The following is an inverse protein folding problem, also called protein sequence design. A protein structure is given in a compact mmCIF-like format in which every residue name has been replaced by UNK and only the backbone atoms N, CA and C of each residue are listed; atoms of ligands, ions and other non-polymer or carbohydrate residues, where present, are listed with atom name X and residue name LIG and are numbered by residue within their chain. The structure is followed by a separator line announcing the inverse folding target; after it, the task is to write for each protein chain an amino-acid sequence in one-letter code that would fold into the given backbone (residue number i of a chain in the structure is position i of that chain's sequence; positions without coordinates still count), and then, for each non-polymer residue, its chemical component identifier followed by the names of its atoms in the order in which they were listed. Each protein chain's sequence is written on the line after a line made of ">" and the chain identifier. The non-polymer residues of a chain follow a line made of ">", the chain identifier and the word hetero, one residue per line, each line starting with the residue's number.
data_IF_121026063078
#
_entry.id   IF_121026063078
#
_cell.length_a   1.000
_cell.length_b   1.000
_cell.length_c   1.000
_cell.angle_alpha   90.00
_cell.angle_beta   90.00
_cell.angle_gamma   90.00
#
_symmetry.space_group_name_H-M   'P 1'
#
loop_
_entity.id
_entity.type
_entity.pdbx_description
1 polymer ?
#
# COMPACT_ATOMS: atom_id res chain seq x y z
N UNK A 1 -47.34 -0.47 22.47
CA UNK A 1 -46.40 -1.51 22.31
C UNK A 1 -46.39 -1.59 20.99
N UNK A 2 -45.43 -0.94 20.69
CA UNK A 2 -43.89 -0.71 20.16
C UNK A 2 -43.30 -2.22 19.86
N UNK A 3 -42.89 -2.13 18.53
CA UNK A 3 -41.87 -3.06 17.61
C UNK A 3 -41.51 -1.99 16.68
N UNK A 4 -40.66 -1.70 17.29
CA UNK A 4 -39.36 -0.64 16.57
C UNK A 4 -38.91 -1.43 15.19
N UNK A 5 -38.54 -0.73 13.74
CA UNK A 5 -38.33 -1.53 12.65
C UNK A 5 -36.98 -1.72 12.96
N UNK A 6 -36.14 -3.42 12.98
CA UNK A 6 -34.95 -3.75 13.25
C UNK A 6 -34.31 -3.01 11.56
N UNK A 7 -34.15 -1.45 11.71
CA UNK A 7 -33.06 -0.93 10.97
C UNK A 7 -31.88 -1.54 11.49
N UNK A 8 -31.51 -1.48 12.83
CA UNK A 8 -30.51 -1.99 13.21
C UNK A 8 -29.64 -3.25 12.57
N UNK A 9 -30.32 -4.27 11.81
CA UNK A 9 -29.56 -5.85 11.10
C UNK A 9 -28.96 -5.04 9.70
N UNK A 10 -29.48 -4.16 9.18
CA UNK A 10 -29.01 -3.92 7.87
C UNK A 10 -28.02 -2.71 7.89
N UNK A 11 -28.24 -2.13 9.06
CA UNK A 11 -27.10 -0.53 9.54
C UNK A 11 -25.60 -1.76 9.75
N UNK A 12 -26.26 -2.70 10.46
CA UNK A 12 -24.63 -3.52 11.05
C UNK A 12 -23.96 -4.04 9.91
N UNK A 13 -24.89 -4.10 9.06
CA UNK A 13 -24.25 -5.06 7.74
C UNK A 13 -23.62 -3.86 6.39
N UNK A 14 -24.05 -3.12 6.72
CA UNK A 14 -23.57 -1.60 5.63
C UNK A 14 -22.38 -0.82 6.22
N UNK A 15 -22.42 -1.37 7.84
CA UNK A 15 -20.84 -0.56 8.33
C UNK A 15 -20.15 -1.11 8.88
N UNK A 16 -20.36 -2.73 8.54
CA UNK A 16 -19.25 -3.60 8.48
C UNK A 16 -18.56 -3.81 7.63
N UNK A 17 -19.19 -3.24 5.99
CA UNK A 17 -19.04 -3.48 4.62
C UNK A 17 -17.92 -1.97 4.33
N UNK A 18 -18.31 -1.18 5.09
CA UNK A 18 -18.09 0.29 4.57
C UNK A 18 -16.52 0.41 5.25
N UNK A 19 -16.92 -0.04 6.28
CA UNK A 19 -15.32 0.54 7.89
C UNK A 19 -14.00 -0.54 7.17
N UNK A 20 -14.46 -1.70 7.21
CA UNK A 20 -13.29 -2.74 6.40
C UNK A 20 -12.40 -2.18 5.47
N UNK A 21 -11.94 -0.66 5.63
CA UNK A 21 -10.78 0.04 4.74
C UNK A 21 -10.31 -0.21 3.37
N UNK A 22 -10.91 -0.25 2.32
CA UNK A 22 -10.35 -0.83 0.98
C UNK A 22 -9.05 -1.17 1.04
N UNK A 23 -8.06 0.07 1.66
CA UNK A 23 -6.61 -0.39 1.76
C UNK A 23 -6.41 -1.83 2.05
N UNK A 24 -7.04 -2.12 3.13
CA UNK A 24 -6.66 -3.24 3.88
C UNK A 24 -7.10 -4.47 3.02
N UNK A 25 -8.19 -4.51 2.04
CA UNK A 25 -8.79 -5.70 1.08
C UNK A 25 -7.82 -5.69 0.36
N UNK A 26 -7.18 -4.15 -0.60
CA UNK A 26 -6.28 -3.97 -1.52
C UNK A 26 -4.76 -5.38 -0.95
N UNK A 27 -4.17 -4.94 0.20
CA UNK A 27 -3.09 -5.40 0.70
C UNK A 27 -3.57 -6.91 0.73
N UNK A 28 -4.47 -7.00 1.18
CA UNK A 28 -4.99 -8.66 1.69
C UNK A 28 -4.64 -9.68 0.24
N UNK A 29 -5.37 -8.73 -1.30
CA UNK A 29 -5.14 -9.37 -2.36
C UNK A 29 -4.04 -9.62 -2.67
N UNK A 30 -2.83 -8.48 -2.89
CA UNK A 30 -1.81 -7.88 -2.89
C UNK A 30 -0.66 -9.51 -2.02
N UNK A 31 -0.63 -9.79 -0.88
CA UNK A 31 -0.56 -10.71 -0.20
C UNK A 31 -0.40 -12.25 -0.95
N UNK A 32 -2.30 -12.30 -1.67
CA UNK A 32 -2.48 -13.61 -1.68
C UNK A 32 -1.82 -13.41 -2.69
N UNK A 33 -1.55 -12.33 -3.86
CA UNK A 33 -0.75 -12.97 -5.35
C UNK A 33 0.38 -13.40 -5.31
N UNK A 34 1.31 -12.31 -3.78
CA UNK A 34 2.76 -12.97 -3.87
C UNK A 34 3.11 -14.55 -3.10
N UNK A 35 2.08 -14.60 -2.18
CA UNK A 35 2.53 -15.61 -1.46
C UNK A 35 1.65 -16.77 -2.42
N UNK A 36 0.66 -17.14 -2.94
CA UNK A 36 0.16 -18.12 -3.13
C UNK A 36 -0.24 -18.52 -5.55
N UNK A 37 -0.43 -17.29 -5.86
CA UNK A 37 -0.67 -16.89 -7.31
C UNK A 37 0.87 -16.77 -8.29
N UNK A 38 1.67 -16.15 -7.46
CA UNK A 38 3.08 -16.00 -8.37
C UNK A 38 3.97 -17.14 -8.15
N UNK A 39 3.42 -18.48 -6.86
CA UNK A 39 4.32 -19.45 -6.98
C UNK A 39 4.67 -20.10 -8.18
N UNK A 40 3.21 -20.84 -7.83
CA UNK A 40 2.90 -21.56 -9.42
C UNK A 40 2.99 -20.86 -10.88
N UNK A 41 2.91 -21.55 -11.70
CA UNK A 41 3.49 -21.23 -12.88
C UNK A 41 1.92 -21.22 -13.84
N UNK A 42 0.76 -22.54 -13.46
CA UNK A 42 -0.15 -22.61 -14.04
C UNK A 42 -1.34 -22.00 -13.11
N UNK A 43 -2.15 -21.85 -14.11
CA UNK A 43 -3.85 -21.57 -12.98
C UNK A 43 -3.94 -23.29 -13.15
N UNK A 44 -3.91 -24.37 -13.88
CA UNK A 44 -4.31 -25.78 -12.84
C UNK A 44 -3.55 -26.25 -11.50
N UNK A 45 -2.33 -25.78 -11.63
CA UNK A 45 -1.60 -25.90 -10.30
C UNK A 45 -2.34 -24.86 -9.55
N UNK A 46 -2.35 -24.04 -9.85
CA UNK A 46 -2.93 -22.69 -8.62
C UNK A 46 -4.27 -23.05 -8.15
N UNK A 47 -5.39 -24.53 -8.94
CA UNK A 47 -6.49 -23.73 -8.50
C UNK A 47 -6.58 -25.31 -7.42
N UNK A 48 -5.13 -26.07 -7.37
CA UNK A 48 -5.50 -27.58 -6.45
C UNK A 48 -5.68 -26.81 -4.95
N UNK A 49 -6.50 -27.70 -4.07
CA UNK A 49 -6.36 -27.69 -3.07
C UNK A 49 -5.75 -27.29 -1.78
N UNK A 50 -4.46 -28.15 -2.01
CA UNK A 50 -2.83 -27.80 -1.61
C UNK A 50 -2.58 -26.75 -2.11
N UNK A 51 -2.63 -26.12 -3.08
CA UNK A 51 -2.23 -24.63 -3.25
C UNK A 51 -3.12 -23.71 -2.90
N UNK A 52 -4.62 -23.64 -2.95
CA UNK A 52 -5.39 -22.85 -2.07
C UNK A 52 -4.70 -22.03 -0.32
N UNK A 53 -5.01 -21.03 -0.57
CA UNK A 53 -4.98 -20.06 0.71
C UNK A 53 -6.19 -20.88 1.97
N UNK A 54 -5.03 -21.24 3.07
CA UNK A 54 -6.39 -21.81 4.05
C UNK A 54 -7.76 -20.88 4.57
N UNK A 55 -7.11 -19.70 4.62
CA UNK A 55 -8.57 -18.39 4.81
C UNK A 55 -9.43 -18.30 3.42
N UNK A 56 -8.83 -18.78 2.82
CA UNK A 56 -9.74 -18.28 1.04
C UNK A 56 -11.14 -19.14 0.82
N UNK A 57 -12.27 -18.98 0.60
CA UNK A 57 -13.18 -20.36 0.05
C UNK A 57 -12.87 -20.59 -1.25
N UNK A 58 -13.21 -21.80 -2.23
CA UNK A 58 -12.58 -22.11 -2.93
C UNK A 58 -13.28 -21.17 -4.50
N UNK A 59 -14.15 -20.88 -4.17
CA UNK A 59 -15.40 -20.07 -4.90
C UNK A 59 -14.24 -18.87 -5.28
N UNK A 60 -13.70 -17.78 -4.21
CA UNK A 60 -13.27 -16.56 -4.12
C UNK A 60 -12.06 -17.01 -4.78
N UNK A 61 -11.20 -17.64 -4.23
CA UNK A 61 -9.66 -18.30 -4.54
C UNK A 61 -9.76 -18.10 -6.39
N UNK A 62 -10.78 -19.34 -6.79
CA UNK A 62 -11.31 -19.19 -8.37
C UNK A 62 -11.85 -17.97 -9.10
N UNK A 63 -12.12 -16.82 -8.24
CA UNK A 63 -12.47 -15.96 -8.94
C UNK A 63 -11.37 -14.91 -9.03
N UNK A 64 -10.01 -15.15 -7.75
CA UNK A 64 -9.20 -14.55 -7.67
C UNK A 64 -7.94 -14.69 -8.68
N UNK A 65 -7.66 -16.06 -9.09
CA UNK A 65 -6.92 -16.56 -9.83
C UNK A 65 -7.42 -16.05 -10.97
N UNK A 66 -8.46 -16.09 -11.98
CA UNK A 66 -9.41 -15.41 -12.86
C UNK A 66 -8.68 -13.97 -12.82
N UNK A 67 -9.21 -13.03 -11.85
CA UNK A 67 -9.17 -11.55 -11.91
C UNK A 67 -7.34 -11.26 -12.05
N UNK A 68 -6.50 -11.62 -11.14
CA UNK A 68 -4.76 -11.68 -11.43
C UNK A 68 -4.53 -11.99 -12.52
N UNK A 69 -5.20 -13.09 -13.54
CA UNK A 69 -4.89 -13.11 -14.68
C UNK A 69 -5.72 -12.66 -15.78
N UNK A 70 -6.33 -11.42 -15.63
CA UNK A 70 -7.38 -10.77 -16.68
C UNK A 70 -5.90 -9.61 -17.19
N UNK A 71 -6.41 -9.33 -18.44
CA UNK A 71 -5.70 -8.90 -18.83
C UNK A 71 -5.90 -6.48 -18.31
N UNK A 72 -6.92 -6.73 -18.11
CA UNK A 72 -7.15 -5.29 -17.40
C UNK A 72 -6.58 -5.43 -16.15
N UNK A 73 -6.11 -6.05 -15.09
CA UNK A 73 -5.66 -6.39 -13.90
C UNK A 73 -4.30 -6.24 -14.81
N UNK A 74 -3.66 -7.25 -14.98
CA UNK A 74 -1.78 -6.75 -15.82
C UNK A 74 -1.83 -5.64 -16.39
N UNK A 75 -2.61 -4.96 -17.07
CA UNK A 75 -2.89 -3.86 -17.59
C UNK A 75 -2.30 -2.77 -16.72
N UNK A 76 -3.26 -2.72 -15.77
CA UNK A 76 -3.03 -1.50 -14.51
C UNK A 76 -1.74 -2.05 -13.77
N UNK A 77 -1.47 -2.93 -13.83
CA UNK A 77 -0.56 -3.59 -12.48
C UNK A 77 0.97 -2.93 -13.03
N UNK A 78 1.54 -3.48 -14.21
CA UNK A 78 2.45 -2.33 -15.42
C UNK A 78 2.45 -0.37 -15.77
N UNK A 79 1.38 -0.57 -15.38
CA UNK A 79 1.04 0.68 -15.77
C UNK A 79 1.69 1.09 -13.95
N UNK A 80 1.16 0.71 -13.43
CA UNK A 80 1.09 1.40 -12.07
C UNK A 80 2.94 1.00 -11.33
N UNK A 81 3.51 0.65 -11.72
CA UNK A 81 4.82 0.04 -11.96
C UNK A 81 5.49 0.64 -12.70
N UNK A 82 5.21 1.43 -13.72
CA UNK A 82 6.00 2.55 -14.49
C UNK A 82 5.58 3.87 -14.04
N UNK A 83 4.36 4.08 -13.61
CA UNK A 83 4.06 5.27 -12.91
C UNK A 83 5.23 5.12 -11.62
N UNK A 84 5.08 4.22 -10.80
CA UNK A 84 6.14 4.45 -9.73
C UNK A 84 7.59 4.34 -10.25
N UNK A 85 7.91 4.12 -11.22
CA UNK A 85 9.85 4.07 -11.66
C UNK A 85 9.51 5.60 -12.10
N UNK A 86 8.81 6.79 -12.19
CA UNK A 86 9.10 8.16 -12.23
C UNK A 86 9.22 8.39 -10.90
N UNK A 87 8.59 7.96 -9.95
CA UNK A 87 8.87 8.75 -8.31
C UNK A 87 10.00 8.96 -8.02
N UNK A 88 11.09 9.97 -8.81
CA UNK A 88 12.30 10.37 -8.57
C UNK A 88 12.72 10.48 -7.06
N UNK A 89 11.81 11.78 -6.30
CA UNK A 89 12.09 12.57 -4.91
C UNK A 89 11.35 12.01 -3.83
N UNK A 90 11.59 10.66 -3.53
CA UNK A 90 10.94 10.03 -2.19
C UNK A 90 11.01 10.63 -1.39
N UNK A 91 10.21 11.27 -0.31
CA UNK A 91 10.60 11.29 1.34
C UNK A 91 11.00 10.72 1.69
N UNK A 92 12.45 10.32 3.09
CA UNK A 92 12.36 9.66 4.11
C UNK A 92 12.38 9.93 5.26
N UNK A 93 11.22 11.10 5.56
CA UNK A 93 10.91 11.87 6.77
C UNK A 93 10.08 10.54 7.99
N UNK A 94 9.99 9.61 7.55
CA UNK A 94 9.22 8.35 7.92
C UNK A 94 7.87 8.69 8.61
N UNK A 95 7.84 8.24 9.52
CA UNK A 95 5.87 8.46 10.56
C UNK A 95 6.04 10.25 10.76
N UNK A 96 6.72 10.85 10.85
CA UNK A 96 6.95 12.24 11.21
C UNK A 96 7.10 13.22 10.05
N UNK A 97 6.20 14.32 10.97
CA UNK A 97 5.27 15.10 9.68
C UNK A 97 6.94 16.38 9.49
N UNK A 98 6.55 16.99 8.39
CA UNK A 98 7.93 18.13 8.21
C UNK A 98 7.57 18.80 9.84
N UNK A 99 6.21 19.68 9.62
CA UNK A 99 6.76 20.17 11.27
C UNK A 99 7.20 19.62 12.22
N UNK A 100 7.18 17.94 12.68
CA UNK A 100 7.76 18.06 13.65
C UNK A 100 9.11 17.41 13.22
N UNK A 101 9.70 17.37 12.12
CA UNK A 101 11.09 17.41 11.85
C UNK A 101 12.09 18.93 12.03
N UNK A 102 11.09 19.53 11.12
CA UNK A 102 11.57 21.28 11.71
C UNK A 102 11.55 21.63 13.15
N UNK A 103 10.67 21.11 14.02
CA UNK A 103 11.39 21.31 15.87
C UNK A 103 11.92 20.26 16.15
N UNK A 104 12.40 19.19 15.67
CA UNK A 104 13.55 18.18 16.04
C UNK A 104 14.73 18.90 15.89
N UNK A 105 14.78 19.28 14.76
CA UNK A 105 15.82 20.28 14.10
C UNK A 105 16.02 21.96 14.75
N UNK A 106 14.94 22.46 15.17
CA UNK A 106 15.08 23.19 15.94
C UNK A 106 15.56 22.75 17.30
N UNK A 107 14.86 22.00 18.14
CA UNK A 107 15.34 21.69 19.11
C UNK A 107 16.86 21.15 19.71
N UNK A 108 17.20 20.50 18.28
CA UNK A 108 19.25 20.44 18.05
C UNK A 108 19.90 21.44 18.05
N UNK A 109 19.37 22.42 16.67
CA UNK A 109 20.01 23.68 16.34
C UNK A 109 20.28 24.56 16.93
N UNK A 110 19.35 24.44 18.18
CA UNK A 110 18.52 26.21 18.59
C UNK A 110 18.50 27.18 17.86
N UNK A 111 18.01 26.47 15.88
CA UNK A 111 18.29 27.79 14.72
C UNK A 111 17.19 27.13 14.10
N UNK A 112 16.60 28.51 13.66
CA UNK A 112 14.87 27.67 12.71
C UNK A 112 15.78 27.09 11.34
N UNK A 113 15.48 25.96 11.01
CA UNK A 113 16.15 25.24 9.75
C UNK A 113 15.49 26.13 8.93
N UNK A 114 16.12 26.47 7.70
CA UNK A 114 16.38 26.70 6.19
C UNK A 114 15.35 25.73 5.43
N UNK A 115 14.15 25.83 4.69
CA UNK A 115 13.97 25.16 3.69
C UNK A 115 14.84 23.77 3.24
N UNK A 116 15.98 24.52 2.39
CA UNK A 116 17.25 23.74 2.42
C UNK A 116 17.48 22.47 2.77
N UNK A 117 17.72 23.34 4.48
CA UNK A 117 18.28 21.89 5.22
C UNK A 117 16.90 20.76 5.96
N UNK A 118 15.97 21.39 6.05
CA UNK A 118 15.33 20.83 5.82
C UNK A 118 14.71 19.76 4.80
N UNK A 119 14.87 19.87 3.64
CA UNK A 119 14.85 18.96 2.25
C UNK A 119 16.16 17.72 2.21
N UNK A 120 17.13 18.18 2.75
CA UNK A 120 18.08 17.53 3.07
C UNK A 120 18.33 16.42 3.92
N UNK A 121 17.41 16.86 5.25
CA UNK A 121 17.10 15.97 6.02
C UNK A 121 15.80 15.30 5.72
N UNK A 122 15.02 15.33 5.05
CA UNK A 122 13.99 14.61 4.65
C UNK A 122 14.23 13.78 3.44
N UNK A 123 15.18 13.92 2.52
CA UNK A 123 15.41 13.36 1.10
C UNK A 123 16.49 12.89 1.33
N UNK A 124 17.22 12.73 2.31
CA UNK A 124 18.86 11.86 2.68
C UNK A 124 18.38 10.94 2.98
N UNK A 125 19.02 9.85 2.67
CA UNK A 125 19.39 8.11 3.61
C UNK A 125 19.83 8.50 4.81
N UNK A 126 20.09 7.72 5.72
CA UNK A 126 20.38 7.56 7.01
C UNK A 126 22.32 7.74 6.67
N UNK A 127 22.78 6.88 5.69
CA UNK A 127 24.40 7.94 5.27
C UNK A 127 24.25 8.64 4.25
N UNK A 128 23.67 9.72 4.19
CA UNK A 128 23.11 11.13 3.75
C UNK A 128 23.68 10.86 2.06
N UNK A 129 23.35 10.25 1.64
CA UNK A 129 23.09 9.77 0.46
C UNK A 129 22.13 10.08 -0.22
N UNK A 130 21.92 10.90 -1.85
CA UNK A 130 20.43 11.28 -2.25
C UNK A 130 19.83 9.67 -2.13
N UNK A 131 18.20 10.09 -2.26
CA UNK A 131 17.44 9.15 -2.01
C UNK A 131 17.50 8.47 -3.69
N UNK A 132 17.99 9.05 -5.01
CA UNK A 132 17.73 8.71 -6.19
C UNK A 132 18.94 9.99 -7.00
N UNK A 133 19.48 8.89 -8.05
CA UNK A 133 20.57 9.55 -8.53
C UNK A 133 19.93 11.46 -9.33
N UNK A 134 18.48 11.62 -9.58
CA UNK A 134 18.43 12.75 -10.05
C UNK A 134 18.25 13.54 -8.72
N UNK A 135 17.89 13.51 -7.60
CA UNK A 135 17.79 14.31 -6.40
C UNK A 135 19.20 14.43 -5.95
N UNK A 136 20.12 13.86 -6.20
CA UNK A 136 21.65 14.22 -6.58
C UNK A 136 22.21 15.13 -7.38
N UNK A 137 21.87 15.20 -8.55
CA UNK A 137 22.01 16.12 -9.57
C UNK A 137 21.12 17.82 -9.46
N UNK A 138 20.13 17.73 -8.43
CA UNK A 138 19.15 18.83 -8.00
C UNK A 138 19.75 19.86 -6.48
N UNK A 139 21.03 18.98 -5.85
CA UNK A 139 21.03 19.63 -4.76
C UNK A 139 22.56 20.22 -5.39
#
# INVERSE_FOLDING_TARGET
>A
MEGEEDNSGMAYFILSNLIFSSSLQWNYRARLKANYYDIESTDEERLKEENRPPNVDKDDWEWLVEYFGSDEFKGKSTRNTENRSYQDAGHTAGTKSFAQKVEDMFERDKVMPTMLKLYEETHSKNDKTPVTKVAKETM
#
